data_IF_456352757579
#
_entry.id   IF_456352757579
#
_cell.length_a   1.000
_cell.length_b   1.000
_cell.length_c   1.000
_cell.angle_alpha   90.00
_cell.angle_beta   90.00
_cell.angle_gamma   90.00
#
_symmetry.space_group_name_H-M   'P 1'
#
loop_
_entity.id
_entity.type
_entity.pdbx_description
1 polymer ?
#
# COMPACT_ATOMS: atom_id res chain seq x y z
N UNK A 1 5.94 -19.41 -2.39
CA UNK A 1 5.31 -17.87 -3.12
C UNK A 1 3.82 -18.11 -3.44
N UNK A 2 2.84 -17.39 -2.63
CA UNK A 2 1.61 -17.81 -2.90
C UNK A 2 1.10 -15.96 -3.45
N UNK A 3 0.05 -16.11 -4.45
CA UNK A 3 -0.66 -14.88 -4.81
C UNK A 3 -1.55 -14.99 -3.95
N UNK A 4 -1.79 -13.77 -2.97
CA UNK A 4 -3.26 -12.95 -2.53
C UNK A 4 -4.31 -12.39 -2.71
N UNK A 5 -5.25 -13.54 -2.88
CA UNK A 5 -6.51 -13.04 -3.94
C UNK A 5 -6.98 -11.24 -3.25
N UNK A 6 -8.03 -10.73 -4.47
CA UNK A 6 -7.84 -9.12 -4.40
C UNK A 6 -6.62 -8.56 -4.00
N UNK A 7 -5.54 -8.38 -3.88
CA UNK A 7 -4.39 -7.84 -3.53
C UNK A 7 -3.30 -7.50 -4.47
N UNK A 8 -2.92 -6.54 -4.98
CA UNK A 8 -1.22 -6.67 -5.79
C UNK A 8 0.02 -6.88 -4.55
N UNK A 9 -0.47 -8.06 -4.17
CA UNK A 9 0.43 -8.99 -3.08
C UNK A 9 0.85 -10.34 -3.65
N UNK A 10 2.03 -10.54 -3.01
CA UNK A 10 3.01 -11.98 -3.00
C UNK A 10 3.38 -12.15 -1.36
N UNK A 11 3.22 -13.75 -0.97
CA UNK A 11 3.34 -14.20 0.09
C UNK A 11 4.85 -15.33 -0.03
N UNK A 12 5.68 -14.68 0.64
CA UNK A 12 6.56 -15.70 0.26
C UNK A 12 6.63 -16.51 1.93
N UNK A 13 6.53 -17.72 2.20
CA UNK A 13 6.29 -18.41 3.50
C UNK A 13 7.74 -18.66 3.77
N UNK A 14 9.03 -18.34 3.01
CA UNK A 14 10.01 -18.62 3.93
C UNK A 14 11.54 -18.11 3.41
N UNK A 15 12.46 -17.41 4.03
CA UNK A 15 12.81 -17.81 5.17
C UNK A 15 12.16 -17.52 6.70
N UNK A 16 11.55 -16.06 6.11
CA UNK A 16 10.70 -15.30 7.11
C UNK A 16 9.15 -14.98 6.23
N UNK A 17 8.56 -15.10 6.66
CA UNK A 17 6.48 -14.86 6.33
C UNK A 17 7.07 -13.33 5.91
N UNK A 18 7.03 -13.91 4.67
CA UNK A 18 6.97 -11.76 3.93
C UNK A 18 5.73 -11.88 2.99
N UNK A 19 5.32 -10.59 3.29
CA UNK A 19 4.12 -10.32 2.09
C UNK A 19 4.81 -9.24 1.34
N UNK A 20 4.56 -9.31 0.32
CA UNK A 20 5.70 -8.04 -0.69
C UNK A 20 4.07 -7.34 -1.31
N UNK A 21 4.18 -6.44 -1.42
CA UNK A 21 3.11 -5.23 -1.92
C UNK A 21 3.89 -4.23 -2.97
N UNK A 22 2.70 -4.28 -3.77
CA UNK A 22 3.56 -2.99 -5.00
C UNK A 22 2.82 -1.69 -5.44
N UNK A 23 2.62 -0.79 -6.17
CA UNK A 23 1.91 -0.01 -6.22
C UNK A 23 0.24 0.70 -5.68
N UNK A 24 0.68 0.40 -4.48
CA UNK A 24 -0.05 1.02 -3.69
C UNK A 24 -0.79 2.67 -3.81
N UNK A 25 0.09 3.70 -4.55
CA UNK A 25 -0.01 4.60 -4.61
C UNK A 25 -0.91 5.59 -3.84
N UNK A 26 -0.87 5.88 -1.90
CA UNK A 26 -1.62 6.52 -1.13
C UNK A 26 -1.41 8.26 -1.79
N UNK A 27 -2.69 8.69 -1.07
CA UNK A 27 -2.47 10.04 -1.72
C UNK A 27 -3.08 9.94 -3.18
N UNK A 28 -3.31 9.21 -3.84
CA UNK A 28 -3.75 9.77 -5.32
C UNK A 28 -5.26 10.65 -5.68
N UNK A 29 -6.36 10.39 -4.17
CA UNK A 29 -7.55 11.31 -4.31
C UNK A 29 -6.92 12.91 -4.43
N UNK A 30 -5.11 13.63 -4.21
CA UNK A 30 -4.68 14.97 -4.34
C UNK A 30 -4.53 14.83 -5.47
N UNK A 31 -4.48 14.55 -6.82
CA UNK A 31 -4.28 14.36 -8.17
C UNK A 31 -5.56 14.49 -8.52
N UNK A 32 -6.50 13.90 -8.23
CA UNK A 32 -8.32 13.87 -8.50
C UNK A 32 -8.95 14.96 -7.96
N UNK A 33 -8.24 15.68 -7.15
CA UNK A 33 -8.57 17.00 -6.10
C UNK A 33 -8.22 18.16 -7.47
N UNK A 34 -6.81 18.25 -7.58
CA UNK A 34 -6.45 19.25 -8.54
C UNK A 34 -7.31 19.14 -9.77
N UNK A 35 -7.55 18.13 -10.37
CA UNK A 35 -8.73 18.14 -11.58
C UNK A 35 -10.18 17.88 -11.53
N UNK A 36 -10.50 18.82 -9.99
CA UNK A 36 -11.40 18.84 -9.28
C UNK A 36 -12.71 18.33 -9.65
N UNK A 37 -11.93 16.78 -9.09
CA UNK A 37 -12.70 15.64 -8.84
C UNK A 37 -12.65 15.74 -7.11
N UNK A 38 -13.56 15.73 -6.37
CA UNK A 38 -13.23 15.62 -4.88
C UNK A 38 -13.56 14.20 -4.64
N UNK A 39 -12.44 13.67 -3.71
CA UNK A 39 -12.59 11.71 -3.18
C UNK A 39 -11.79 12.04 -1.97
N UNK A 40 -13.03 11.47 -0.83
CA UNK A 40 -12.69 11.59 0.37
C UNK A 40 -11.17 10.73 0.39
N UNK A 41 -10.50 11.18 1.35
CA UNK A 41 -9.08 10.40 2.22
C UNK A 41 -9.28 8.95 2.10
N UNK A 42 -8.55 8.46 1.13
CA UNK A 42 -8.45 6.50 1.22
C UNK A 42 -7.83 6.50 2.11
N UNK A 43 -6.63 7.05 2.42
CA UNK A 43 -5.58 6.75 3.68
C UNK A 43 -5.78 5.86 5.03
N UNK A 44 -7.03 6.18 5.57
CA UNK A 44 -7.85 5.11 6.47
C UNK A 44 -7.90 3.55 6.04
N UNK A 45 -8.92 3.76 5.22
CA UNK A 45 -9.39 2.92 4.34
C UNK A 45 -8.13 1.85 3.89
N UNK A 46 -7.17 2.27 2.79
CA UNK A 46 -5.88 1.55 2.64
C UNK A 46 -4.86 1.24 4.01
N UNK A 47 -5.04 1.89 5.24
CA UNK A 47 -4.70 1.01 5.92
C UNK A 47 -5.27 0.11 6.69
N UNK A 48 -6.53 0.25 6.70
CA UNK A 48 -7.26 -0.87 7.13
C UNK A 48 -7.05 -2.15 6.76
N UNK A 49 -7.15 -2.01 5.22
CA UNK A 49 -7.32 -3.18 4.45
C UNK A 49 -6.10 -3.39 4.33
N UNK A 50 -4.61 -2.80 4.59
CA UNK A 50 -3.44 -2.97 4.67
C UNK A 50 -2.92 -4.06 6.25
N UNK A 51 -3.98 -3.81 6.83
CA UNK A 51 -3.82 -4.70 8.26
C UNK A 51 -4.60 -5.87 8.39
N UNK A 52 -5.66 -6.08 7.77
CA UNK A 52 -6.36 -7.24 7.46
C UNK A 52 -5.34 -8.22 6.59
N UNK A 53 -4.71 -7.80 5.52
CA UNK A 53 -4.29 -8.75 5.07
C UNK A 53 -2.67 -9.42 5.38
N UNK A 54 -2.45 -8.62 6.80
CA UNK A 54 -1.37 -8.86 7.07
C UNK A 54 -1.86 -9.62 8.37
N UNK A 55 -2.32 -9.38 9.01
CA UNK A 55 -3.33 -10.44 9.97
C UNK A 55 -3.87 -12.16 9.33
N UNK A 56 -4.07 -11.84 7.76
CA UNK A 56 -4.81 -13.10 7.49
C UNK A 56 -3.54 -13.72 7.04
N UNK A 57 -3.07 -13.29 6.81
CA UNK A 57 -1.38 -13.80 5.75
C UNK A 57 -0.48 -14.35 7.14
N UNK A 58 -0.28 -13.78 8.31
CA UNK A 58 -0.04 -13.44 9.61
C UNK A 58 1.58 -13.49 9.10
N UNK A 59 1.84 -12.37 8.13
CA UNK A 59 3.02 -12.36 7.65
C UNK A 59 3.99 -11.05 8.81
N UNK A 60 5.03 -11.75 9.11
CA UNK A 60 6.31 -11.36 10.10
C UNK A 60 6.92 -10.27 9.39
N UNK A 61 7.17 -9.67 7.85
CA UNK A 61 8.07 -9.11 7.45
C UNK A 61 6.98 -8.44 6.21
N UNK A 62 6.73 -7.44 6.18
CA UNK A 62 6.52 -6.02 4.88
C UNK A 62 7.73 -5.83 4.48
N UNK A 63 7.77 -5.71 2.73
CA UNK A 63 8.24 -4.84 1.97
C UNK A 63 7.31 -4.53 0.66
N UNK A 64 7.53 -2.97 0.97
CA UNK A 64 6.93 -2.49 -0.78
C UNK A 64 8.08 -2.60 -1.62
N UNK A 65 7.67 -2.79 -2.75
CA UNK A 65 8.54 -2.79 -3.84
C UNK A 65 8.60 -1.56 -4.74
N UNK A 66 8.13 -0.85 -3.94
CA UNK A 66 7.79 0.47 -4.80
C UNK A 66 6.78 1.54 -4.80
N UNK A 67 6.55 2.50 -5.47
CA UNK A 67 5.00 3.35 -5.34
C UNK A 67 4.45 3.41 -4.09
N UNK A 68 4.71 3.70 -2.98
CA UNK A 68 3.94 3.78 -1.84
C UNK A 68 3.30 4.62 -2.05
N UNK A 69 3.81 6.36 -2.22
CA UNK A 69 2.99 7.24 -2.52
C UNK A 69 2.96 7.86 -3.88
N UNK A 70 1.81 8.06 -4.31
CA UNK A 70 1.63 8.82 -5.47
C UNK A 70 2.46 9.81 -5.65
N UNK A 71 2.51 11.04 -4.08
CA UNK A 71 3.90 11.69 -4.77
C UNK A 71 4.09 11.14 -3.78
N UNK A 72 5.73 11.77 -3.75
CA UNK A 72 6.52 11.88 -2.29
C UNK A 72 6.79 13.65 -3.01
N UNK A 73 6.06 14.61 -1.92
CA UNK A 73 6.79 15.88 -2.20
C UNK A 73 7.95 15.69 -1.56
N UNK A 74 8.69 16.39 -2.71
CA UNK A 74 10.03 16.81 -2.77
C UNK A 74 10.15 17.33 -1.02
N UNK A 75 10.97 16.46 -0.74
CA UNK A 75 11.56 16.74 0.71
C UNK A 75 11.49 18.46 1.20
N UNK A 76 10.70 18.81 1.54
CA UNK A 76 10.90 20.65 1.39
C UNK A 76 12.00 20.36 2.65
N UNK A 77 13.49 20.56 2.17
CA UNK A 77 14.24 21.29 3.06
C UNK A 77 13.49 22.60 3.83
N UNK A 78 13.29 22.35 4.87
CA UNK A 78 12.60 23.41 6.15
C UNK A 78 13.46 22.64 7.34
#
# INVERSE_FOLDING_TARGET
MRLIEDWPAILLEKPVKTLLLADIHFGYESELADKGIQVPSQAYRLKELLVRVVEETGAERIIFLGDLKHQVPLSSWI
#
